data_IF_255196639652
#
_entry.id   IF_255196639652
#
_cell.length_a   1.000
_cell.length_b   1.000
_cell.length_c   1.000
_cell.angle_alpha   90.00
_cell.angle_beta   90.00
_cell.angle_gamma   90.00
#
_symmetry.space_group_name_H-M   'P 1'
#
loop_
_entity.id
_entity.type
_entity.pdbx_description
1 polymer ?
#
# COMPACT_ATOMS: atom_id res chain seq x y z
N UNK A 1 -36.50 -54.93 -13.22
CA UNK A 1 -37.15 -54.93 -11.94
C UNK A 1 -38.40 -54.19 -11.79
N UNK A 2 -38.74 -52.85 -11.92
CA UNK A 2 -40.03 -51.85 -12.02
C UNK A 2 -40.96 -52.50 -11.92
N UNK A 3 -41.25 -53.22 -13.30
CA UNK A 3 -42.55 -53.52 -13.79
C UNK A 3 -43.09 -55.05 -13.36
N UNK A 4 -41.67 -55.60 -12.78
CA UNK A 4 -41.89 -57.09 -11.49
C UNK A 4 -41.88 -57.00 -10.45
N UNK A 5 -41.89 -55.97 -10.08
CA UNK A 5 -42.47 -54.97 -8.17
C UNK A 5 -43.14 -54.22 -8.49
N UNK A 6 -43.74 -54.20 -9.25
CA UNK A 6 -45.55 -53.99 -9.58
C UNK A 6 -46.51 -54.64 -9.88
N UNK A 7 -46.05 -55.90 -10.41
CA UNK A 7 -46.50 -56.84 -10.42
C UNK A 7 -46.50 -57.96 -8.99
N UNK A 8 -45.73 -58.19 -8.43
CA UNK A 8 -45.02 -58.84 -6.94
C UNK A 8 -46.70 -57.98 -5.96
N UNK A 9 -45.94 -56.49 -5.95
CA UNK A 9 -46.92 -55.76 -4.83
C UNK A 9 -48.56 -55.39 -5.93
N UNK A 10 -49.47 -55.95 -6.63
CA UNK A 10 -50.51 -56.37 -6.74
C UNK A 10 -50.89 -57.63 -6.76
N UNK A 11 -49.62 -58.98 -6.57
CA UNK A 11 -49.92 -59.80 -5.99
C UNK A 11 -50.61 -60.42 -4.28
N UNK A 12 -49.26 -59.21 -4.01
CA UNK A 12 -49.28 -59.61 -2.36
C UNK A 12 -50.41 -58.57 -1.97
N UNK A 13 -51.27 -57.64 -2.46
CA UNK A 13 -52.31 -57.02 -2.12
C UNK A 13 -53.42 -57.46 -2.08
N UNK A 14 -53.24 -58.23 -3.05
CA UNK A 14 -54.60 -59.30 -3.52
C UNK A 14 -54.69 -60.98 -2.39
N UNK A 15 -53.44 -61.14 -2.35
CA UNK A 15 -53.10 -62.30 -1.10
C UNK A 15 -54.00 -61.84 0.04
N UNK A 16 -52.77 -60.34 0.28
CA UNK A 16 -53.47 -59.71 1.68
C UNK A 16 -54.89 -59.77 2.04
N UNK A 17 -55.96 -59.31 0.90
CA UNK A 17 -57.15 -59.16 1.22
C UNK A 17 -57.98 -60.77 1.76
N UNK A 18 -57.29 -61.54 0.30
CA UNK A 18 -57.89 -63.27 0.82
C UNK A 18 -57.28 -63.86 1.94
N UNK A 19 -56.56 -63.70 2.59
CA UNK A 19 -56.19 -64.19 3.87
C UNK A 19 -56.67 -63.13 5.19
N UNK A 20 -57.03 -62.01 5.09
CA UNK A 20 -58.45 -61.51 5.74
C UNK A 20 -59.23 -61.87 5.75
N UNK A 21 -59.86 -61.99 4.53
CA UNK A 21 -60.93 -62.52 4.48
C UNK A 21 -61.07 -64.40 4.48
N UNK A 22 -60.31 -65.02 5.17
CA UNK A 22 -59.50 -66.83 5.21
C UNK A 22 -60.29 -67.38 4.94
N UNK A 23 -59.59 -66.73 3.03
CA UNK A 23 -59.90 -67.93 1.54
C UNK A 23 -58.31 -68.42 1.56
N UNK A 24 -57.02 -67.56 1.96
CA UNK A 24 -55.91 -68.62 2.06
C UNK A 24 -55.03 -68.83 3.25
N UNK A 25 -54.32 -69.76 3.04
CA UNK A 25 -53.53 -70.52 4.00
C UNK A 25 -52.34 -69.79 4.13
N UNK A 26 -52.27 -69.34 5.84
CA UNK A 26 -50.74 -68.56 6.33
C UNK A 26 -49.54 -68.94 5.56
N UNK A 27 -49.09 -70.39 5.03
CA UNK A 27 -48.29 -70.38 4.14
C UNK A 27 -48.68 -69.50 3.14
N UNK A 28 -50.03 -69.39 2.51
CA UNK A 28 -49.78 -69.12 0.69
C UNK A 28 -49.32 -67.39 0.79
N UNK A 29 -50.01 -66.84 2.13
CA UNK A 29 -49.97 -65.34 2.38
C UNK A 29 -48.17 -65.12 2.67
N UNK A 30 -47.56 -65.70 3.59
CA UNK A 30 -46.33 -65.86 3.65
C UNK A 30 -45.06 -66.12 2.68
N UNK A 31 -45.87 -66.67 1.73
CA UNK A 31 -45.22 -66.77 0.02
C UNK A 31 -45.22 -65.78 -0.48
N UNK A 32 -46.24 -65.27 -0.87
CA UNK A 32 -46.58 -63.74 -1.49
C UNK A 32 -46.04 -62.97 -0.86
N UNK A 33 -46.09 -62.80 0.82
CA UNK A 33 -44.99 -61.58 1.55
C UNK A 33 -43.64 -61.86 0.66
N UNK A 34 -42.90 -63.24 0.73
CA UNK A 34 -41.38 -63.32 0.44
C UNK A 34 -41.40 -63.21 -1.04
N UNK A 35 -42.25 -62.93 -1.78
CA UNK A 35 -41.63 -62.66 -3.47
C UNK A 35 -41.85 -61.15 -3.68
N UNK A 36 -42.89 -60.54 -2.86
CA UNK A 36 -42.62 -58.94 -2.61
C UNK A 36 -41.41 -58.45 -1.97
N UNK A 37 -40.99 -59.06 -0.87
CA UNK A 37 -40.14 -58.86 -0.56
C UNK A 37 -38.83 -58.83 -1.33
N UNK A 38 -38.87 -59.87 -2.22
CA UNK A 38 -37.55 -60.12 -2.94
C UNK A 38 -37.58 -59.29 -4.45
N UNK A 39 -38.87 -58.73 -4.71
CA UNK A 39 -38.96 -58.29 -5.62
C UNK A 39 -38.56 -56.36 -5.39
N UNK A 40 -39.21 -56.15 -3.93
CA UNK A 40 -38.46 -55.07 -3.39
C UNK A 40 -36.93 -54.76 -3.68
N UNK A 41 -36.30 -56.24 -3.01
CA UNK A 41 -34.90 -56.16 -2.89
C UNK A 41 -34.14 -55.86 -4.15
N UNK A 42 -34.38 -56.31 -5.48
CA UNK A 42 -33.84 -56.11 -6.64
C UNK A 42 -34.36 -55.17 -6.96
N UNK A 43 -35.26 -54.01 -6.83
CA UNK A 43 -35.28 -52.66 -7.45
C UNK A 43 -34.29 -52.43 -6.70
N UNK A 44 -34.34 -51.53 -5.19
CA UNK A 44 -33.53 -51.09 -4.55
C UNK A 44 -31.97 -51.55 -5.07
N UNK A 45 -31.65 -53.37 -5.12
CA UNK A 45 -30.46 -53.33 -5.85
C UNK A 45 -30.02 -52.51 -7.16
N UNK A 46 -30.96 -52.08 -7.80
CA UNK A 46 -31.18 -51.88 -9.48
C UNK A 46 -31.03 -50.64 -9.03
N UNK A 47 -31.50 -49.74 -8.15
CA UNK A 47 -31.41 -48.13 -8.06
C UNK A 47 -29.95 -47.93 -7.41
N UNK A 48 -29.42 -48.85 -6.67
CA UNK A 48 -28.01 -48.60 -5.87
C UNK A 48 -26.84 -48.82 -7.07
N UNK A 49 -27.41 -50.03 -7.77
CA UNK A 49 -26.24 -49.78 -9.03
C UNK A 49 -25.98 -49.04 -10.18
N UNK A 50 -27.90 -48.01 -10.27
CA UNK A 50 -27.01 -46.96 -11.30
C UNK A 50 -26.50 -45.97 -10.49
N UNK A 51 -27.13 -45.41 -9.39
CA UNK A 51 -26.05 -44.69 -8.41
C UNK A 51 -24.90 -44.90 -8.60
N UNK A 52 -24.15 -45.95 -8.31
CA UNK A 52 -22.99 -46.44 -8.47
C UNK A 52 -22.53 -45.82 -9.79
N UNK A 53 -23.07 -46.33 -10.76
CA UNK A 53 -22.80 -45.84 -12.24
C UNK A 53 -22.46 -44.36 -12.53
N UNK A 54 -23.90 -43.61 -11.63
CA UNK A 54 -23.73 -42.48 -11.74
C UNK A 54 -22.13 -42.05 -11.25
N UNK A 55 -21.82 -42.06 -10.03
CA UNK A 55 -20.54 -41.74 -9.43
C UNK A 55 -19.15 -41.78 -10.15
N UNK A 56 -19.51 -43.28 -10.98
CA UNK A 56 -18.23 -43.21 -12.04
C UNK A 56 -18.10 -42.45 -12.95
N UNK A 57 -19.38 -42.46 -13.57
CA UNK A 57 -19.57 -41.14 -14.53
C UNK A 57 -19.01 -39.38 -14.21
N UNK A 58 -19.10 -39.60 -12.87
CA UNK A 58 -18.76 -37.96 -12.08
C UNK A 58 -17.25 -38.17 -12.05
N UNK A 59 -16.62 -39.20 -11.62
CA UNK A 59 -15.07 -39.57 -11.63
C UNK A 59 -14.46 -39.29 -12.75
N UNK A 60 -15.36 -39.87 -13.88
CA UNK A 60 -14.21 -39.63 -15.10
C UNK A 60 -14.76 -38.38 -15.92
N UNK A 61 -15.52 -37.58 -15.40
CA UNK A 61 -15.80 -36.50 -15.86
C UNK A 61 -14.60 -35.49 -15.02
N UNK A 62 -14.68 -35.66 -13.98
CA UNK A 62 -13.78 -34.60 -12.89
C UNK A 62 -11.88 -35.11 -13.88
N UNK A 63 -11.44 -36.41 -13.84
CA UNK A 63 -10.61 -37.17 -14.82
C UNK A 63 -10.34 -36.30 -15.92
N UNK A 64 -11.05 -36.18 -16.78
CA UNK A 64 -11.42 -35.38 -17.69
C UNK A 64 -11.10 -34.22 -17.54
N UNK A 65 -11.70 -32.97 -16.91
CA UNK A 65 -11.24 -32.16 -16.43
C UNK A 65 -9.86 -31.65 -15.66
N UNK A 66 -9.57 -32.40 -15.36
CA UNK A 66 -8.05 -32.10 -14.64
C UNK A 66 -6.82 -32.75 -15.88
N UNK A 67 -7.22 -33.22 -16.94
CA UNK A 67 -6.61 -33.64 -17.86
C UNK A 67 -7.05 -32.81 -19.06
N UNK A 68 -7.69 -31.62 -19.46
CA UNK A 68 -8.42 -30.32 -19.74
C UNK A 68 -7.32 -29.36 -19.12
N UNK A 69 -7.33 -29.10 -17.86
CA UNK A 69 -6.70 -27.79 -17.07
C UNK A 69 -4.93 -28.26 -17.26
N UNK A 70 -4.37 -29.44 -17.27
CA UNK A 70 -3.06 -29.81 -17.23
C UNK A 70 -2.68 -29.20 -19.33
N UNK A 71 -3.54 -29.68 -20.06
CA UNK A 71 -3.58 -29.57 -21.31
C UNK A 71 -3.71 -27.56 -21.15
N UNK A 72 -4.50 -27.13 -20.87
CA UNK A 72 -4.53 -25.42 -20.71
C UNK A 72 -3.11 -24.96 -20.21
N UNK A 73 -2.95 -25.50 -19.20
CA UNK A 73 -1.40 -24.61 -18.72
C UNK A 73 -0.18 -25.51 -19.68
N UNK A 74 -0.35 -25.59 -20.65
CA UNK A 74 0.59 -25.89 -21.74
C UNK A 74 0.94 -24.81 -22.54
N UNK A 75 -0.17 -23.36 -22.35
CA UNK A 75 -0.35 -22.59 -23.01
C UNK A 75 -0.09 -21.40 -21.92
N UNK A 76 0.34 -20.66 -22.18
CA UNK A 76 0.81 -19.45 -21.17
C UNK A 76 -0.16 -17.94 -21.92
N UNK A 77 -0.52 -17.54 -21.41
CA UNK A 77 -1.32 -16.15 -21.99
C UNK A 77 -1.10 -15.60 -21.02
N UNK A 78 -0.54 -13.93 -21.82
CA UNK A 78 -0.78 -12.64 -20.93
C UNK A 78 -1.87 -12.37 -20.08
N UNK A 79 -2.30 -12.20 -18.91
CA UNK A 79 -3.85 -11.57 -18.32
C UNK A 79 -3.83 -10.21 -18.82
N UNK A 80 -3.20 -9.37 -19.21
CA UNK A 80 -3.37 -8.25 -19.51
C UNK A 80 -2.61 -7.48 -20.41
N UNK A 81 -3.19 -6.89 -21.40
CA UNK A 81 -2.59 -6.25 -22.41
C UNK A 81 -1.36 -5.15 -21.92
N UNK A 82 -0.40 -4.65 -22.51
CA UNK A 82 0.83 -3.96 -21.71
C UNK A 82 2.24 -4.02 -22.41
N UNK A 83 3.12 -3.89 -22.13
CA UNK A 83 4.58 -4.12 -22.56
C UNK A 83 5.36 -4.51 -21.43
N UNK A 84 5.89 -5.88 -22.48
CA UNK A 84 6.83 -6.70 -21.66
C UNK A 84 8.13 -5.56 -21.13
N UNK A 85 8.09 -5.61 -19.77
CA UNK A 85 9.24 -4.87 -19.05
C UNK A 85 10.50 -5.84 -18.39
N UNK A 86 10.42 -6.80 -18.26
CA UNK A 86 11.45 -7.75 -18.03
C UNK A 86 11.14 -9.36 -18.83
N UNK A 87 12.26 -9.95 -19.39
CA UNK A 87 11.89 -11.22 -19.84
C UNK A 87 13.29 -12.21 -18.94
N UNK A 88 12.74 -13.00 -17.74
CA UNK A 88 13.92 -13.50 -17.63
C UNK A 88 13.82 -14.85 -18.17
N UNK A 89 13.06 -15.61 -19.08
CA UNK A 89 13.34 -17.07 -19.79
C UNK A 89 13.42 -16.83 -21.15
N UNK A 90 14.61 -17.36 -21.93
CA UNK A 90 14.39 -16.90 -23.27
C UNK A 90 13.91 -18.60 -23.97
N UNK A 91 13.73 -18.50 -25.60
CA UNK A 91 12.82 -19.61 -26.13
C UNK A 91 13.94 -20.90 -25.77
N UNK A 92 13.79 -21.28 -25.24
CA UNK A 92 14.33 -22.75 -25.20
C UNK A 92 15.07 -23.49 -23.91
N UNK A 93 14.45 -22.50 -22.95
CA UNK A 93 15.22 -22.66 -21.84
C UNK A 93 13.94 -23.55 -20.97
N UNK A 94 14.46 -24.57 -20.00
CA UNK A 94 13.53 -25.18 -19.41
C UNK A 94 12.88 -24.31 -18.45
N UNK A 95 11.45 -24.35 -18.27
CA UNK A 95 10.61 -23.92 -17.27
C UNK A 95 10.11 -24.93 -16.11
N UNK A 96 9.36 -24.40 -15.04
CA UNK A 96 9.52 -25.72 -13.89
C UNK A 96 8.17 -24.84 -13.22
N UNK A 97 7.02 -25.33 -13.31
CA UNK A 97 5.83 -24.74 -12.58
C UNK A 97 5.28 -26.44 -12.56
N UNK A 98 5.39 -26.98 -10.59
CA UNK A 98 4.30 -27.65 -10.32
C UNK A 98 3.68 -27.56 -9.06
N UNK A 99 2.84 -27.95 -8.82
CA UNK A 99 1.68 -27.57 -7.39
C UNK A 99 2.50 -27.56 -6.20
N UNK A 100 4.30 -28.53 -6.18
CA UNK A 100 4.89 -27.98 -5.12
C UNK A 100 5.72 -27.39 -4.93
N UNK A 101 5.88 -26.46 -6.08
CA UNK A 101 7.30 -25.92 -6.48
C UNK A 101 6.92 -24.74 -6.49
N UNK A 102 7.28 -23.55 -6.00
CA UNK A 102 7.22 -21.76 -6.82
C UNK A 102 7.51 -22.14 -8.18
N UNK A 103 6.20 -21.41 -9.37
CA UNK A 103 6.64 -21.45 -10.61
C UNK A 103 7.70 -20.63 -11.12
N UNK A 104 8.29 -20.80 -12.31
CA UNK A 104 9.51 -20.17 -12.58
C UNK A 104 8.68 -18.94 -13.57
N UNK A 105 9.36 -17.52 -13.30
CA UNK A 105 8.67 -16.51 -13.57
C UNK A 105 9.28 -16.24 -15.29
N UNK A 106 8.40 -16.14 -16.46
CA UNK A 106 8.93 -16.27 -17.56
C UNK A 106 8.90 -14.82 -17.99
N UNK A 107 8.32 -13.78 -17.52
CA UNK A 107 8.06 -12.03 -17.84
C UNK A 107 7.58 -11.56 -17.35
N UNK A 108 7.86 -10.24 -16.85
CA UNK A 108 6.65 -9.38 -16.85
C UNK A 108 6.28 -8.15 -17.36
N UNK A 109 5.02 -8.53 -17.13
CA UNK A 109 4.29 -7.64 -18.49
C UNK A 109 3.58 -6.35 -17.42
N UNK A 110 3.72 -4.80 -18.19
CA UNK A 110 3.12 -3.73 -17.44
C UNK A 110 2.20 -2.83 -17.87
N UNK A 111 1.52 -2.22 -17.47
CA UNK A 111 1.06 -0.95 -18.67
C UNK A 111 1.53 0.29 -18.19
N UNK A 112 2.50 0.47 -18.78
CA UNK A 112 3.10 1.85 -18.91
C UNK A 112 2.29 3.51 -19.16
N UNK A 113 1.13 3.15 -19.16
CA UNK A 113 0.21 4.17 -19.43
C UNK A 113 0.06 4.83 -17.96
N UNK A 114 0.13 4.66 -16.89
CA UNK A 114 -0.09 4.56 -15.59
C UNK A 114 1.31 4.31 -14.73
N UNK A 115 2.56 5.36 -14.20
CA UNK A 115 3.23 5.33 -13.26
C UNK A 115 3.15 5.58 -12.60
N UNK A 116 3.74 4.56 -11.14
CA UNK A 116 3.82 4.97 -9.75
C UNK A 116 5.11 5.02 -9.12
N UNK A 117 5.24 5.64 -8.32
CA UNK A 117 6.78 5.71 -7.62
C UNK A 117 6.47 4.90 -6.48
N UNK A 118 7.02 4.05 -5.44
CA UNK A 118 7.19 3.42 -4.57
C UNK A 118 8.15 4.31 -3.73
N UNK A 119 8.10 4.57 -2.06
CA UNK A 119 8.73 5.26 -1.25
C UNK A 119 8.77 4.97 0.17
N UNK A 120 9.79 4.93 0.79
CA UNK A 120 9.67 4.43 2.24
C UNK A 120 9.64 5.54 3.12
N UNK A 121 8.51 5.46 3.82
CA UNK A 121 8.81 6.51 4.67
C UNK A 121 8.13 6.23 5.81
N UNK A 122 9.16 6.76 7.21
CA UNK A 122 9.51 6.43 8.92
C UNK A 122 8.35 6.94 9.06
N UNK A 123 8.43 6.13 10.60
CA UNK A 123 7.19 5.46 11.06
C UNK A 123 6.82 7.28 12.00
N UNK A 124 7.82 8.10 12.34
CA UNK A 124 7.41 9.33 12.58
C UNK A 124 6.73 10.03 11.75
N UNK A 125 7.05 10.04 10.19
CA UNK A 125 6.65 10.52 9.67
C UNK A 125 5.08 10.45 8.71
N UNK A 126 4.96 9.20 8.74
CA UNK A 126 4.13 7.98 8.16
C UNK A 126 2.46 9.14 9.05
N UNK A 127 2.33 9.40 9.96
CA UNK A 127 1.40 9.77 10.66
C UNK A 127 1.08 11.05 10.25
N UNK A 128 1.63 11.95 9.40
CA UNK A 128 1.29 13.02 8.57
C UNK A 128 1.14 12.94 6.99
N UNK A 129 1.19 11.64 6.68
CA UNK A 129 0.50 11.08 5.17
C UNK A 129 -0.63 10.89 5.24
N UNK A 130 -1.28 11.66 4.25
CA UNK A 130 -2.71 10.98 3.86
C UNK A 130 -2.56 10.68 2.67
N UNK A 131 -3.86 9.95 2.45
CA UNK A 131 -4.15 9.68 0.75
C UNK A 131 -4.72 10.63 0.62
N UNK A 132 -4.55 11.14 -0.91
CA UNK A 132 -4.46 12.38 -1.69
C UNK A 132 -3.59 13.57 -1.56
N UNK A 133 -2.69 13.38 -0.65
CA UNK A 133 -1.68 14.05 -0.51
C UNK A 133 -0.66 14.79 -1.76
N UNK A 134 -0.46 16.17 -2.24
CA UNK A 134 0.15 16.59 -3.41
C UNK A 134 1.96 15.66 -3.34
N UNK A 135 2.60 15.38 -4.32
CA UNK A 135 3.66 15.44 -4.24
C UNK A 135 4.19 16.06 -5.32
N UNK A 136 5.80 16.36 -5.27
CA UNK A 136 6.79 16.81 -6.14
C UNK A 136 7.59 15.41 -6.06
N UNK A 137 7.96 15.14 -7.11
CA UNK A 137 8.85 13.93 -7.99
C UNK A 137 9.75 14.41 -8.66
N UNK A 138 11.38 14.44 -7.99
CA UNK A 138 12.36 14.39 -8.76
C UNK A 138 13.23 12.80 -9.48
N UNK A 139 13.06 12.67 -10.90
CA UNK A 139 13.51 11.54 -11.32
C UNK A 139 15.04 11.42 -11.70
N UNK A 140 15.90 10.76 -10.81
CA UNK A 140 17.35 10.72 -11.52
C UNK A 140 17.99 10.72 -12.65
N UNK A 141 16.91 10.17 -13.36
CA UNK A 141 16.78 10.46 -15.32
C UNK A 141 16.95 11.70 -15.78
N UNK A 142 15.90 12.38 -14.82
CA UNK A 142 15.65 13.94 -15.39
C UNK A 142 15.85 15.46 -14.44
N UNK A 143 17.38 15.17 -14.02
CA UNK A 143 17.63 16.53 -13.48
C UNK A 143 17.10 17.68 -13.64
N UNK A 144 16.63 18.29 -12.61
CA UNK A 144 16.14 19.70 -12.74
C UNK A 144 15.11 19.75 -13.33
N UNK A 145 14.29 18.72 -13.41
CA UNK A 145 12.58 18.91 -14.20
C UNK A 145 11.99 17.86 -12.68
N UNK A 146 11.17 18.71 -12.22
CA UNK A 146 10.14 17.79 -10.85
C UNK A 146 8.55 17.88 -11.58
N UNK A 147 8.13 16.28 -10.77
CA UNK A 147 6.92 16.39 -11.42
C UNK A 147 6.33 16.11 -10.56
N UNK A 148 4.71 16.49 -10.74
CA UNK A 148 3.55 16.07 -9.99
C UNK A 148 3.06 14.35 -9.32
N UNK A 149 2.78 14.42 -8.66
CA UNK A 149 2.46 13.20 -8.11
C UNK A 149 0.80 13.22 -6.83
N UNK A 150 0.73 12.21 -7.11
CA UNK A 150 -0.55 12.15 -5.94
C UNK A 150 -0.52 10.74 -5.00
N UNK A 151 -0.35 10.64 -3.59
CA UNK A 151 -0.18 9.54 -2.77
C UNK A 151 -1.89 8.88 -3.01
N UNK A 152 -1.73 7.66 -3.56
CA UNK A 152 -2.95 6.37 -3.76
C UNK A 152 -3.19 5.51 -2.61
N UNK A 153 -1.69 5.31 -2.50
CA UNK A 153 -1.86 3.65 -1.25
C UNK A 153 -0.89 4.45 -0.13
N UNK A 154 -1.31 4.29 0.73
CA UNK A 154 -0.64 3.71 2.42
C UNK A 154 -0.28 2.29 2.60
N UNK A 155 0.87 1.66 3.11
CA UNK A 155 0.80 -0.19 3.23
C UNK A 155 -0.12 0.13 5.04
N UNK A 156 -0.58 -0.65 5.03
CA UNK A 156 -0.79 -0.62 6.92
C UNK A 156 -0.02 -1.44 7.77
N UNK A 157 1.26 -2.00 7.15
CA UNK A 157 1.81 -2.91 8.05
C UNK A 157 3.43 -2.30 7.50
N UNK A 158 4.26 -2.42 8.66
CA UNK A 158 5.48 -1.45 8.35
C UNK A 158 6.34 -2.64 7.56
N UNK A 159 7.34 -2.00 6.66
CA UNK A 159 8.50 -2.88 6.46
C UNK A 159 9.75 -2.97 7.25
N UNK A 160 9.94 -4.04 8.51
CA UNK A 160 11.05 -3.98 9.27
C UNK A 160 11.85 -4.75 8.72
N UNK A 161 13.17 -3.77 7.90
CA UNK A 161 14.43 -3.98 7.33
C UNK A 161 15.85 -3.69 9.05
N UNK A 162 16.14 -5.38 9.05
CA UNK A 162 17.41 -5.22 9.93
C UNK A 162 17.66 -6.33 10.97
N UNK A 163 18.02 -7.36 11.70
CA UNK A 163 18.66 -8.14 12.02
C UNK A 163 19.18 -8.11 14.02
N UNK A 164 19.05 -6.41 14.08
CA UNK A 164 19.83 -6.10 15.28
C UNK A 164 19.12 -4.54 15.67
N UNK A 165 20.15 -4.21 16.78
CA UNK A 165 19.31 -2.98 17.76
C UNK A 165 18.96 -1.91 17.06
N UNK A 166 19.23 -1.79 15.58
CA UNK A 166 18.78 -0.06 14.74
C UNK A 166 17.80 -0.38 13.83
N UNK A 167 16.46 -0.83 14.44
CA UNK A 167 15.56 -1.47 13.24
C UNK A 167 15.29 -0.04 13.20
N UNK A 168 15.15 -0.01 11.66
CA UNK A 168 14.20 1.37 11.12
C UNK A 168 12.69 0.69 10.78
N UNK A 169 11.85 1.32 11.22
CA UNK A 169 9.95 1.21 10.85
C UNK A 169 10.03 2.01 9.68
N UNK A 170 9.62 1.48 8.41
CA UNK A 170 9.13 1.93 7.19
C UNK A 170 8.23 1.82 7.13
N UNK A 171 7.21 2.25 6.29
CA UNK A 171 5.92 1.73 5.72
C UNK A 171 5.99 2.26 4.12
N UNK A 172 5.51 1.32 3.19
CA UNK A 172 5.21 1.90 1.47
C UNK A 172 4.51 2.73 1.38
N UNK A 173 4.61 3.95 0.71
CA UNK A 173 3.73 4.90 0.20
C UNK A 173 3.60 4.57 -1.39
N UNK A 174 2.93 4.57 -1.96
CA UNK A 174 2.55 3.90 -3.52
C UNK A 174 1.80 5.83 -4.40
N UNK A 175 2.68 6.64 -4.66
CA UNK A 175 2.56 7.87 -5.37
C UNK A 175 1.98 7.89 -6.98
N UNK A 176 0.93 7.35 -7.11
CA UNK A 176 0.44 7.70 -8.61
C UNK A 176 1.13 9.12 -9.42
N UNK A 177 1.60 9.03 -10.90
CA UNK A 177 2.45 10.52 -11.42
C UNK A 177 0.97 10.91 -11.79
N UNK A 178 0.93 12.06 -12.07
CA UNK A 178 -0.06 12.86 -12.85
C UNK A 178 0.58 12.76 -14.44
N UNK A 179 -0.13 12.29 -14.97
CA UNK A 179 0.55 12.29 -16.60
C UNK A 179 0.01 13.90 -17.13
N UNK A 180 -0.38 14.68 -16.78
CA UNK A 180 -0.06 16.26 -16.89
C UNK A 180 1.30 16.99 -16.62
N UNK A 181 1.86 16.19 -15.79
CA UNK A 181 3.20 16.88 -15.33
C UNK A 181 4.50 16.28 -16.26
N UNK A 182 4.03 15.20 -17.23
CA UNK A 182 5.28 14.99 -18.40
C UNK A 182 4.35 15.07 -19.72
N UNK A 183 3.51 15.64 -19.69
CA UNK A 183 3.14 14.92 -21.14
C UNK A 183 4.14 16.15 -22.38
N UNK A 184 5.03 17.20 -21.91
CA UNK A 184 5.89 17.47 -22.40
C UNK A 184 6.90 16.52 -23.09
N UNK A 185 6.99 15.46 -22.22
CA UNK A 185 8.27 14.54 -22.61
C UNK A 185 7.60 13.27 -23.81
N UNK A 186 6.36 13.68 -23.57
CA UNK A 186 5.90 12.71 -24.32
C UNK A 186 5.76 12.96 -25.94
N UNK A 187 6.80 12.47 -26.55
CA UNK A 187 6.73 12.45 -28.16
C UNK A 187 5.37 12.36 -29.07
N UNK A 188 4.87 12.78 -29.47
CA UNK A 188 3.54 13.08 -30.36
C UNK A 188 3.38 12.09 -31.19
N UNK A 189 2.06 11.09 -30.79
CA UNK A 189 1.97 10.05 -30.92
C UNK A 189 2.18 8.72 -30.52
N UNK A 190 2.92 8.54 -29.32
CA UNK A 190 3.66 7.70 -28.62
C UNK A 190 2.70 7.64 -27.50
N UNK A 191 2.01 6.39 -27.05
CA UNK A 191 1.69 6.66 -25.87
C UNK A 191 2.44 5.60 -25.13
N UNK A 192 3.84 6.06 -24.91
CA UNK A 192 5.17 5.00 -23.70
C UNK A 192 5.64 6.38 -23.20
N UNK A 193 5.43 5.89 -22.02
CA UNK A 193 5.88 6.44 -20.48
C UNK A 193 7.37 7.11 -20.99
N UNK A 194 7.70 8.22 -20.67
CA UNK A 194 9.22 8.51 -20.74
C UNK A 194 9.98 7.87 -19.89
N UNK A 195 9.34 7.69 -18.69
CA UNK A 195 9.86 6.38 -17.29
C UNK A 195 9.93 5.57 -17.68
N UNK A 196 10.85 4.57 -17.02
CA UNK A 196 11.15 2.70 -17.16
C UNK A 196 10.96 2.69 -15.71
N UNK A 197 10.02 1.31 -15.85
CA UNK A 197 10.39 0.99 -14.55
C UNK A 197 11.86 0.35 -13.49
N UNK A 198 12.09 0.49 -12.39
CA UNK A 198 13.35 0.48 -11.78
C UNK A 198 13.97 1.99 -11.82
N UNK A 199 14.07 3.08 -12.04
CA UNK A 199 14.08 4.27 -11.81
C UNK A 199 14.32 4.98 -10.61
N UNK A 200 14.91 5.25 -10.23
CA UNK A 200 15.33 5.92 -8.76
C UNK A 200 14.85 7.71 -9.18
N UNK A 201 13.83 7.75 -8.29
CA UNK A 201 13.09 9.26 -7.47
C UNK A 201 13.30 9.20 -6.40
N UNK A 202 13.06 11.12 -6.16
CA UNK A 202 13.37 11.32 -4.54
C UNK A 202 11.80 12.03 -4.76
N UNK A 203 11.13 11.88 -3.60
CA UNK A 203 9.84 12.57 -3.41
C UNK A 203 9.90 13.17 -1.93
N UNK A 204 9.10 14.49 -2.75
CA UNK A 204 8.94 15.58 -1.01
C UNK A 204 7.09 15.08 -0.91
N UNK A 205 6.61 14.92 -0.02
CA UNK A 205 5.00 15.00 0.19
C UNK A 205 4.59 16.39 0.83
N UNK A 206 3.73 16.75 0.40
CA UNK A 206 3.17 17.88 0.87
C UNK A 206 1.88 17.50 1.53
N UNK A 207 2.22 16.83 3.06
CA UNK A 207 1.29 16.99 3.53
C UNK A 207 0.14 18.01 4.36
N UNK A 208 0.97 19.43 4.54
CA UNK A 208 0.14 20.25 5.46
C UNK A 208 0.15 21.68 4.64
N UNK A 209 -0.70 22.10 4.60
CA UNK A 209 -0.65 23.60 3.66
C UNK A 209 -1.25 24.78 4.55
N UNK A 210 -0.27 25.73 4.88
CA UNK A 210 -0.89 26.80 5.03
C UNK A 210 -1.16 28.08 4.80
N UNK A 211 -2.37 28.67 4.43
CA UNK A 211 -2.19 29.73 3.89
C UNK A 211 -2.20 31.65 4.42
N UNK A 212 -1.94 32.12 3.64
CA UNK A 212 -2.26 33.69 4.36
C UNK A 212 -1.28 33.62 5.86
N UNK A 213 -0.16 33.29 6.06
CA UNK A 213 0.68 32.60 7.66
C UNK A 213 1.76 33.74 7.11
N UNK A 214 2.39 34.14 8.50
CA UNK A 214 3.59 35.14 8.41
C UNK A 214 4.65 33.96 8.36
N UNK A 215 5.60 34.00 7.76
CA UNK A 215 6.73 32.80 7.24
C UNK A 215 8.00 34.08 7.55
N UNK A 216 8.97 33.08 8.17
CA UNK A 216 10.58 33.62 8.23
C UNK A 216 11.44 32.53 7.89
N UNK A 217 12.48 32.97 7.22
CA UNK A 217 13.86 31.75 7.15
C UNK A 217 13.79 31.51 7.75
N UNK A 218 14.31 29.45 8.05
CA UNK A 218 14.73 28.69 8.96
C UNK A 218 15.90 29.32 9.86
N UNK A 219 16.56 29.77 9.46
CA UNK A 219 17.96 30.48 9.89
C UNK A 219 17.92 31.67 10.69
N UNK A 220 16.59 32.32 10.33
CA UNK A 220 16.13 33.23 11.42
C UNK A 220 16.00 33.22 13.06
N UNK A 221 15.09 31.68 12.81
CA UNK A 221 14.98 30.91 13.69
C UNK A 221 16.28 30.09 14.88
N UNK A 222 15.97 30.58 15.85
CA UNK A 222 16.82 30.00 16.92
C UNK A 222 16.33 29.84 18.03
N UNK A 223 16.47 28.41 19.46
CA UNK A 223 16.61 28.65 20.73
C UNK A 223 17.22 29.27 21.70
N UNK A 224 16.67 29.72 22.80
CA UNK A 224 17.28 30.79 23.91
C UNK A 224 16.93 29.70 25.09
N UNK A 225 17.75 29.79 26.28
CA UNK A 225 17.48 29.27 27.48
C UNK A 225 17.12 30.91 27.90
N UNK A 226 15.64 30.61 28.74
CA UNK A 226 14.69 31.74 29.60
C UNK A 226 15.64 32.32 30.69
N UNK A 227 16.38 33.23 29.94
CA UNK A 227 17.32 34.10 31.55
C UNK A 227 16.39 34.57 32.35
N UNK A 228 15.16 34.44 32.68
CA UNK A 228 14.89 35.51 33.32
C UNK A 228 13.67 35.00 34.41
N UNK A 229 13.77 33.55 34.29
CA UNK A 229 13.61 32.68 35.67
C UNK A 229 14.66 33.08 36.87
N UNK A 230 14.60 33.87 37.62
CA UNK A 230 14.74 33.99 38.62
C UNK A 230 16.06 33.24 39.38
N UNK A 231 17.12 33.08 39.73
CA UNK A 231 18.43 32.07 40.08
C UNK A 231 17.98 31.86 41.86
N UNK A 232 16.66 30.97 41.95
CA UNK A 232 16.50 30.67 43.15
C UNK A 232 15.72 29.48 43.56
N UNK A 233 16.39 28.25 43.43
CA UNK A 233 15.63 26.60 43.52
C UNK A 233 15.79 25.85 41.69
N UNK A 234 16.53 25.43 41.74
CA UNK A 234 17.03 24.38 40.87
C UNK A 234 16.51 22.91 41.43
N UNK A 235 15.18 23.30 41.27
CA UNK A 235 14.27 20.79 41.18
C UNK A 235 15.15 20.74 40.16
N UNK A 236 15.99 19.36 40.36
CA UNK A 236 16.70 18.49 39.39
C UNK A 236 15.88 17.79 38.52
N UNK A 237 14.51 18.14 38.16
CA UNK A 237 13.61 17.43 37.43
C UNK A 237 12.33 18.48 36.68
N UNK A 238 13.20 19.41 36.17
CA UNK A 238 12.19 20.27 35.29
C UNK A 238 13.30 20.13 33.70
N UNK A 239 12.65 19.60 32.68
CA UNK A 239 13.30 19.96 31.71
C UNK A 239 13.30 20.96 31.04
N UNK A 240 14.57 21.69 31.12
CA UNK A 240 14.67 23.08 30.40
C UNK A 240 14.14 23.54 29.27
N UNK A 241 12.97 24.32 29.39
CA UNK A 241 12.02 25.52 28.25
C UNK A 241 13.04 26.32 27.86
N UNK A 242 13.32 25.74 26.45
CA UNK A 242 13.99 26.34 25.01
C UNK A 242 12.84 26.89 24.05
N UNK A 243 13.23 28.22 24.66
CA UNK A 243 12.03 29.67 24.37
C UNK A 243 12.77 29.26 22.25
N UNK A 244 11.62 29.23 21.42
CA UNK A 244 12.12 30.00 20.11
C UNK A 244 11.82 31.22 19.96
N UNK A 245 12.99 31.98 19.34
CA UNK A 245 13.55 33.45 19.75
C UNK A 245 13.38 33.74 17.83
N UNK A 246 13.52 35.07 17.40
CA UNK A 246 13.01 35.86 16.50
C UNK A 246 14.37 37.39 16.81
N UNK A 247 15.34 37.35 16.07
CA UNK A 247 15.88 39.09 16.23
C UNK A 247 15.30 40.09 15.29
N UNK A 248 14.27 40.63 15.85
CA UNK A 248 13.90 41.78 15.01
C UNK A 248 14.53 43.03 14.81
N UNK A 249 14.93 43.47 13.86
CA UNK A 249 15.51 45.15 13.78
C UNK A 249 14.75 46.14 14.21
N UNK A 250 15.43 46.53 15.04
CA UNK A 250 14.06 47.64 15.29
C UNK A 250 15.70 49.47 15.34
N UNK A 251 15.29 49.62 14.36
CA UNK A 251 16.50 51.17 14.05
C UNK A 251 17.81 50.31 13.60
N UNK A 252 19.25 50.49 14.81
CA UNK A 252 20.40 49.80 14.59
C UNK A 252 20.44 48.97 15.77
N UNK A 253 19.53 48.26 16.35
CA UNK A 253 19.81 47.89 17.07
C UNK A 253 18.95 46.71 17.30
N UNK A 254 18.77 45.39 17.10
CA UNK A 254 18.19 43.85 17.42
C UNK A 254 17.22 44.09 18.81
N UNK A 255 16.14 43.45 18.42
CA UNK A 255 15.31 43.22 19.81
C UNK A 255 14.91 41.42 19.46
N UNK A 256 15.16 41.14 20.47
CA UNK A 256 15.10 39.77 21.17
C UNK A 256 13.41 39.87 21.16
N UNK A 257 12.68 38.39 19.74
CA UNK A 257 10.76 38.34 20.22
C UNK A 257 10.95 36.90 20.05
N UNK A 258 10.14 36.38 21.48
CA UNK A 258 9.71 35.28 21.57
C UNK A 258 8.63 34.97 20.56
N UNK A 259 8.54 33.71 20.00
CA UNK A 259 7.62 33.67 19.02
C UNK A 259 7.07 31.98 18.97
N UNK A 260 6.04 31.89 18.59
CA UNK A 260 5.47 30.15 18.94
C UNK A 260 5.55 29.91 16.94
N UNK A 261 6.51 28.99 16.85
CA UNK A 261 6.67 28.15 15.31
C UNK A 261 5.19 27.01 14.81
N UNK A 262 5.29 27.15 13.49
CA UNK A 262 4.34 26.19 13.10
C UNK A 262 5.19 25.09 12.18
N UNK A 263 4.39 24.71 11.29
CA UNK A 263 4.68 23.89 10.16
C UNK A 263 6.27 24.81 9.18
N UNK A 264 7.05 23.95 8.57
CA UNK A 264 8.12 24.14 8.54
C UNK A 264 8.13 23.52 6.88
N UNK A 265 9.07 24.06 6.03
CA UNK A 265 9.41 23.64 5.10
C UNK A 265 11.10 23.72 4.84
N UNK A 266 11.30 22.98 3.90
CA UNK A 266 13.17 23.41 3.41
C UNK A 266 13.79 24.34 3.66
N UNK A 267 13.61 26.00 3.41
CA UNK A 267 13.25 27.17 3.68
C UNK A 267 13.24 28.13 4.54
N UNK A 268 11.64 27.87 4.93
CA UNK A 268 10.58 28.82 5.32
C UNK A 268 9.85 28.12 6.67
N UNK A 269 9.89 28.63 7.35
CA UNK A 269 9.40 27.91 9.18
C UNK A 269 7.97 29.01 9.43
N UNK A 270 6.87 28.85 9.86
CA UNK A 270 5.30 29.49 10.24
C UNK A 270 5.90 30.22 11.24
N UNK A 271 5.63 31.02 11.71
CA UNK A 271 5.43 31.96 12.93
C UNK A 271 4.10 32.01 12.79
N UNK A 272 3.39 31.84 14.14
CA UNK A 272 2.13 31.19 14.86
C UNK A 272 1.38 32.52 15.41
N UNK A 273 2.65 32.88 16.30
CA UNK A 273 2.25 33.80 17.28
C UNK A 273 3.98 34.71 17.77
N UNK A 274 3.79 36.09 17.57
CA UNK A 274 4.92 36.90 18.44
C UNK A 274 5.78 37.33 17.33
N UNK A 275 5.44 37.38 16.07
CA UNK A 275 5.86 38.31 15.51
C UNK A 275 4.87 39.17 14.26
N UNK A 276 4.67 40.18 13.89
CA UNK A 276 3.81 41.26 13.48
C UNK A 276 4.42 41.23 11.37
N UNK A 277 3.51 41.14 10.65
CA UNK A 277 3.61 41.45 9.31
C UNK A 277 4.43 42.55 9.15
N UNK A 278 5.62 42.73 8.28
CA UNK A 278 6.13 43.68 7.82
C UNK A 278 7.51 43.84 8.56
N UNK A 279 7.65 42.96 9.65
CA UNK A 279 9.23 43.24 10.50
C UNK A 279 10.47 42.61 9.70
N UNK A 280 11.31 43.11 9.81
CA UNK A 280 12.57 42.81 9.18
C UNK A 280 13.58 41.75 10.60
N UNK A 281 13.29 40.86 9.94
CA UNK A 281 14.28 39.52 10.89
C UNK A 281 16.02 39.39 9.91
N UNK A 282 16.82 38.94 11.30
CA UNK A 282 17.75 38.93 11.32
C UNK A 282 18.14 37.08 10.71
N UNK A 283 18.77 37.08 9.57
CA UNK A 283 19.01 35.91 8.85
C UNK A 283 19.85 35.42 8.69
N UNK A 284 21.27 36.10 8.97
CA UNK A 284 22.51 35.22 8.19
C UNK A 284 23.58 36.39 9.04
N UNK A 285 24.75 35.77 9.20
CA UNK A 285 25.10 34.76 9.27
C UNK A 285 24.64 33.80 10.68
N UNK A 286 24.60 32.50 10.41
CA UNK A 286 23.43 31.65 11.42
C UNK A 286 24.34 31.41 12.31
N UNK A 287 25.80 31.13 12.64
CA UNK A 287 26.34 31.28 13.68
C UNK A 287 26.48 32.90 14.61
N UNK A 288 26.00 33.54 14.27
CA UNK A 288 26.01 34.81 14.80
C UNK A 288 24.59 34.97 15.22
N UNK A 289 23.32 34.28 14.39
CA UNK A 289 22.14 34.48 15.15
C UNK A 289 22.09 33.28 16.39
N UNK A 290 22.57 32.26 16.05
CA UNK A 290 22.13 31.20 17.13
C UNK A 290 23.47 31.14 18.02
N UNK A 291 24.35 31.86 18.08
CA UNK A 291 25.23 31.97 19.27
C UNK A 291 26.20 33.44 20.05
N UNK A 292 25.86 34.26 18.80
CA UNK A 292 26.39 35.84 19.47
C UNK A 292 25.49 36.71 19.41
N UNK A 293 24.36 37.10 19.14
CA UNK A 293 23.42 37.69 18.88
C UNK A 293 22.49 37.89 20.64
N UNK A 294 22.59 39.04 21.11
CA UNK A 294 22.00 39.16 22.44
C UNK A 294 20.96 40.59 22.53
N UNK A 295 19.94 40.03 23.22
CA UNK A 295 19.32 41.69 22.70
C UNK A 295 19.98 43.01 23.25
N UNK A 296 19.17 43.67 22.00
CA UNK A 296 19.74 44.79 22.35
C UNK A 296 21.59 45.46 21.63
N UNK A 297 21.38 44.28 20.77
CA UNK A 297 23.28 44.25 20.20
C UNK A 297 22.98 45.32 18.51
N UNK A 298 24.09 46.09 18.45
CA UNK A 298 24.11 46.76 17.42
C UNK A 298 24.24 45.86 16.06
N UNK A 299 23.79 46.28 14.98
CA UNK A 299 24.02 45.62 13.75
C UNK A 299 24.18 46.74 12.47
N UNK A 300 25.13 46.09 11.85
CA UNK A 300 25.35 46.51 10.31
C UNK A 300 24.79 45.92 9.00
N UNK A 301 23.73 46.17 8.46
CA UNK A 301 23.67 46.04 7.27
C UNK A 301 24.43 45.30 6.28
N UNK A 302 24.94 44.39 6.06
CA UNK A 302 25.79 44.19 4.63
C UNK A 302 25.18 43.27 3.84
N UNK A 303 25.46 43.94 2.73
CA UNK A 303 25.08 42.96 1.16
C UNK A 303 25.26 41.59 0.91
N UNK A 304 24.58 40.66 1.07
CA UNK A 304 24.43 39.31 0.93
C UNK A 304 25.39 38.76 0.44
N UNK A 305 26.30 39.73 -0.83
CA UNK A 305 27.66 39.32 -1.72
C UNK A 305 28.47 39.75 -0.97
N UNK A 306 28.62 40.13 0.01
CA UNK A 306 30.00 40.63 1.09
C UNK A 306 30.03 39.58 2.53
N UNK A 307 29.06 38.94 2.59
CA UNK A 307 29.01 38.36 3.64
C UNK A 307 29.86 37.16 3.59
N UNK A 308 29.98 36.57 2.55
CA UNK A 308 31.12 35.16 1.80
C UNK A 308 32.39 35.05 1.72
N UNK A 309 32.52 36.50 1.38
CA UNK A 309 34.26 37.49 1.12
C UNK A 309 35.24 36.80 2.83
N UNK A 310 35.96 36.00 2.39
CA UNK A 310 36.80 36.02 3.30
C UNK A 310 37.56 37.17 2.86
N UNK A 311 38.02 38.32 3.82
CA UNK A 311 39.73 38.76 3.86
C UNK A 311 40.75 37.74 3.57
N UNK A 312 41.03 38.02 2.72
CA UNK A 312 41.98 37.46 2.30
C UNK A 312 43.27 38.43 2.84
N UNK A 313 43.59 38.09 3.97
CA UNK A 313 44.72 39.05 4.65
C UNK A 313 46.15 38.21 5.51
#
# INVERSE_FOLDING_TARGET
>A
SKSQFVNAQASFNRSKKLHEDKVISDAEYDQAVANFEVAKSDVDAAEESVQAAMFNVKSNEASLSEARENLGRTSIYSPMSGTITSMNKEQGERVVGTAQMAGTEIMTVSDLSVMEVAVEVNENDIVRVDRGDTTEIEVDAYLGEKFKGVVTEIANSANISGMNADQVTNFDVKIRMLQSSYANLIEDGSQKSPFRPGMSATVDIQTTTARDVITVPIQAVTTRKDTASNKEELKEDEEEKLNEVVFVKEGDVVKMVEVETGIQNTMYIEIVSGLDEGKEVVTAPYTVVSRKLEDGTQIEIVDKKKLYKKDDE
#
